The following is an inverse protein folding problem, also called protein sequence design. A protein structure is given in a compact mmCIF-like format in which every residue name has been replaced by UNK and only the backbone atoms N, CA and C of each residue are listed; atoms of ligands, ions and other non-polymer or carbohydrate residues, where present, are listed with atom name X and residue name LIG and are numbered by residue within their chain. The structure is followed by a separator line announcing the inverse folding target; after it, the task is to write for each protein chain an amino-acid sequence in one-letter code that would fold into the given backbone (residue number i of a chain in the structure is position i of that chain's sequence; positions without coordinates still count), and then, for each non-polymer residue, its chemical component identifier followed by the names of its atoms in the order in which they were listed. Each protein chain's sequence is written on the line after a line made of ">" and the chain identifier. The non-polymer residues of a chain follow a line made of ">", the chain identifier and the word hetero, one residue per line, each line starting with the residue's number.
data_IF_397518362564
#
_entry.id   IF_397518362564
#
_cell.length_a   1.000
_cell.length_b   1.000
_cell.length_c   1.000
_cell.angle_alpha   90.00
_cell.angle_beta   90.00
_cell.angle_gamma   90.00
#
_symmetry.space_group_name_H-M   'P 1'
#
loop_
_entity.id
_entity.type
_entity.pdbx_description
1 polymer ?
#
# COMPACT_ATOMS: atom_id res chain seq x y z
N UNK A 1 2.99 12.89 8.52
CA UNK A 1 3.69 11.39 8.95
C UNK A 1 2.71 10.60 9.54
N UNK A 2 2.43 9.24 9.33
CA UNK A 2 2.16 8.66 9.17
C UNK A 2 1.01 8.16 10.70
N UNK A 3 -0.24 7.71 11.35
CA UNK A 3 -0.18 7.18 12.37
C UNK A 3 -1.76 6.12 11.94
N UNK A 4 -1.59 5.21 13.41
CA UNK A 4 -2.75 4.07 13.49
C UNK A 4 -3.77 4.97 13.53
N UNK A 5 -4.54 4.56 12.36
CA UNK A 5 -6.03 4.65 12.24
C UNK A 5 -6.75 3.19 12.38
N UNK A 6 -7.29 3.24 13.55
CA UNK A 6 -8.07 1.95 14.50
C UNK A 6 -9.94 2.00 13.88
N UNK A 7 -10.15 3.49 13.60
CA UNK A 7 -11.38 3.10 12.46
C UNK A 7 -11.43 2.96 11.14
N UNK A 8 -9.98 2.81 10.43
CA UNK A 8 -10.22 2.78 9.22
C UNK A 8 -10.21 1.37 9.14
N UNK A 9 -9.64 0.07 9.93
CA UNK A 9 -9.63 -1.00 10.21
C UNK A 9 -10.87 -2.08 10.58
N UNK A 10 -11.48 -1.27 12.02
CA UNK A 10 -12.54 -1.31 11.53
C UNK A 10 -13.74 -1.30 10.58
N UNK A 11 -13.64 -0.26 9.68
CA UNK A 11 -14.63 -0.22 8.27
C UNK A 11 -14.43 -0.90 7.22
N UNK A 12 -13.17 -1.33 7.09
CA UNK A 12 -12.82 -2.28 6.32
C UNK A 12 -13.45 -4.14 6.78
N UNK A 13 -13.13 -3.93 8.05
CA UNK A 13 -13.62 -5.29 8.73
C UNK A 13 -14.97 -5.69 8.07
N UNK A 14 -15.89 -4.14 8.62
CA UNK A 14 -17.47 -4.42 8.08
C UNK A 14 -17.89 -4.34 6.95
N UNK A 15 -17.26 -4.17 5.71
CA UNK A 15 -16.89 -4.15 4.56
C UNK A 15 -17.06 -6.01 4.09
N UNK A 16 -16.03 -6.00 4.60
CA UNK A 16 -15.27 -7.75 4.27
C UNK A 16 -16.53 -8.44 4.74
N UNK A 17 -17.01 -7.97 6.03
CA UNK A 17 -17.95 -9.17 6.74
C UNK A 17 -19.56 -8.84 5.77
N UNK A 18 -19.59 -7.90 5.65
CA UNK A 18 -20.88 -7.82 4.45
C UNK A 18 -20.97 -8.26 3.30
N UNK A 19 -19.63 -7.83 2.05
CA UNK A 19 -19.80 -8.62 1.51
C UNK A 19 -19.43 -10.14 1.16
N UNK A 20 -19.05 -10.36 2.09
CA UNK A 20 -18.87 -12.22 2.47
C UNK A 20 -20.12 -12.89 2.52
N UNK A 21 -20.86 -11.79 3.68
CA UNK A 21 -22.23 -12.67 3.49
C UNK A 21 -22.90 -12.25 2.53
N UNK A 22 -22.73 -10.95 1.53
CA UNK A 22 -23.64 -11.01 0.43
C UNK A 22 -23.26 -12.19 -0.91
N UNK A 23 -22.20 -12.72 -0.86
CA UNK A 23 -21.53 -12.96 -1.94
C UNK A 23 -21.45 -14.70 -1.99
N UNK A 24 -21.01 -15.09 -0.76
CA UNK A 24 -20.79 -16.10 0.34
C UNK A 24 -22.08 -16.95 1.10
N UNK A 25 -22.78 -15.80 1.56
CA UNK A 25 -24.23 -16.49 2.30
C UNK A 25 -24.03 -16.92 3.60
N UNK A 26 -22.21 -16.55 3.64
CA UNK A 26 -21.70 -17.05 5.40
C UNK A 26 -21.36 -16.01 5.99
N UNK A 27 -20.72 -16.04 7.47
CA UNK A 27 -20.19 -14.84 7.92
C UNK A 27 -18.62 -15.30 7.58
N UNK A 28 -18.26 -14.42 7.50
CA UNK A 28 -16.86 -14.02 7.68
C UNK A 28 -15.97 -14.28 8.57
N UNK A 29 -15.04 -15.62 8.64
CA UNK A 29 -13.81 -15.72 9.68
C UNK A 29 -12.58 -14.82 10.07
N UNK A 30 -12.64 -13.85 10.84
CA UNK A 30 -11.44 -13.18 10.92
C UNK A 30 -10.42 -13.68 11.93
N UNK A 31 -10.58 -15.40 12.53
CA UNK A 31 -9.63 -15.96 13.61
C UNK A 31 -8.56 -16.19 12.71
N UNK A 32 -7.24 -15.19 13.12
CA UNK A 32 -5.69 -15.40 12.42
C UNK A 32 -5.63 -13.42 12.25
N UNK A 33 -6.39 -12.78 11.60
CA UNK A 33 -6.73 -11.48 11.17
C UNK A 33 -5.88 -10.50 12.09
N UNK A 34 -4.64 -9.94 12.29
CA UNK A 34 -4.25 -8.43 12.78
C UNK A 34 -4.33 -7.39 12.45
N UNK A 35 -4.69 -6.06 12.99
CA UNK A 35 -4.31 -5.46 12.35
C UNK A 35 -2.68 -4.60 12.19
N UNK A 36 -2.52 -4.93 11.50
CA UNK A 36 -0.97 -4.36 11.15
C UNK A 36 -0.51 -3.00 10.88
N UNK A 37 0.53 -2.26 11.62
CA UNK A 37 1.09 -0.98 11.70
C UNK A 37 2.41 -1.56 11.95
N UNK A 38 3.11 -0.87 10.72
CA UNK A 38 4.66 -0.67 10.95
C UNK A 38 4.99 0.41 10.67
N UNK A 39 5.55 0.67 12.36
CA UNK A 39 6.42 1.96 12.75
C UNK A 39 7.92 2.66 12.06
N UNK A 40 8.37 1.63 11.07
CA UNK A 40 9.65 1.95 10.80
C UNK A 40 9.67 2.31 9.56
N UNK A 41 8.31 2.12 8.84
CA UNK A 41 8.05 2.38 7.59
C UNK A 41 8.35 3.40 6.76
N UNK A 42 8.99 3.92 5.42
CA UNK A 42 9.18 4.98 4.68
C UNK A 42 8.19 6.08 4.95
N UNK A 43 8.90 7.47 5.51
CA UNK A 43 7.48 8.77 5.44
C UNK A 43 8.17 9.82 4.57
N UNK A 44 6.91 9.88 4.12
CA UNK A 44 7.12 11.45 3.24
C UNK A 44 7.25 12.42 4.43
N UNK A 45 8.03 13.38 3.50
CA UNK A 45 8.53 14.65 4.38
C UNK A 45 8.05 16.03 4.30
N UNK A 46 7.21 16.07 3.28
CA UNK A 46 6.79 16.97 2.64
C UNK A 46 5.34 16.97 2.37
N UNK A 47 4.71 18.00 1.71
CA UNK A 47 2.91 17.75 1.46
C UNK A 47 2.43 17.31 0.02
N UNK A 48 3.05 16.78 -0.77
CA UNK A 48 3.14 16.68 -2.13
C UNK A 48 3.56 15.01 -2.66
N UNK A 49 4.43 14.44 -1.99
CA UNK A 49 4.69 12.91 -2.21
C UNK A 49 3.98 11.50 -1.97
N UNK A 50 2.49 12.25 -1.16
CA UNK A 50 1.85 11.04 -0.66
C UNK A 50 1.44 9.67 -1.64
N UNK A 51 0.43 10.99 -2.86
CA UNK A 51 0.48 9.98 -4.23
C UNK A 51 1.82 8.85 -4.11
N UNK A 52 2.97 9.72 -4.14
CA UNK A 52 4.20 8.31 -4.95
C UNK A 52 3.92 8.07 -3.74
N UNK A 53 4.75 7.92 -2.77
CA UNK A 53 4.95 6.28 -1.78
C UNK A 53 3.72 5.75 -1.29
N UNK A 54 2.06 6.29 -1.64
CA UNK A 54 1.40 5.14 -2.09
C UNK A 54 1.34 4.01 -3.36
N UNK A 55 1.87 4.61 -3.82
CA UNK A 55 2.24 3.90 -5.33
C UNK A 55 3.24 3.03 -5.19
N UNK A 56 4.50 3.05 -4.14
CA UNK A 56 5.12 2.26 -4.05
C UNK A 56 5.15 1.41 -2.83
N UNK A 57 4.19 1.69 -2.20
CA UNK A 57 3.94 1.01 -0.91
C UNK A 57 2.89 -0.14 -1.94
N UNK A 58 2.14 0.37 -2.76
CA UNK A 58 1.40 -1.10 -3.34
C UNK A 58 2.59 -1.73 -4.45
N UNK A 59 3.17 -1.22 -4.65
CA UNK A 59 4.25 -1.48 -5.91
C UNK A 59 5.39 -2.64 -4.77
N UNK A 60 5.75 -2.14 -3.78
CA UNK A 60 6.49 -3.62 -3.12
C UNK A 60 5.83 -4.49 -2.57
N UNK A 61 4.38 -4.48 -1.78
CA UNK A 61 3.26 -5.29 -1.40
C UNK A 61 2.85 -6.19 -2.36
N UNK A 62 2.70 -5.82 -3.96
CA UNK A 62 1.66 -6.34 -4.27
C UNK A 62 2.93 -7.65 -5.32
N UNK A 63 4.48 -7.35 -5.26
CA UNK A 63 5.62 -8.30 -5.33
C UNK A 63 6.10 -9.14 -3.92
N UNK A 64 5.33 -8.44 -2.85
CA UNK A 64 6.56 -9.35 -1.44
C UNK A 64 7.71 -9.01 -1.31
N UNK A 65 8.00 -7.62 -1.37
CA UNK A 65 9.17 -7.08 -1.33
C UNK A 65 9.25 -6.33 -0.38
N UNK A 66 10.43 -6.43 0.90
CA UNK A 66 10.46 -5.08 1.64
C UNK A 66 10.82 -3.90 0.77
N UNK A 67 10.39 -3.22 1.83
CA UNK A 67 10.46 -1.09 1.36
C UNK A 67 11.81 -1.04 1.22
N UNK A 68 12.61 -0.93 0.14
CA UNK A 68 13.57 -0.45 -0.33
C UNK A 68 13.45 1.45 -0.84
N UNK A 69 12.54 2.48 -0.51
CA UNK A 69 12.72 3.39 -1.02
C UNK A 69 12.51 4.57 0.03
N UNK A 70 13.31 5.47 0.26
CA UNK A 70 12.83 6.69 1.00
C UNK A 70 12.38 8.26 0.11
N UNK A 71 12.44 9.12 1.02
CA UNK A 71 12.36 10.52 0.49
C UNK A 71 13.22 11.11 -0.43
N UNK A 72 14.46 10.48 -0.69
CA UNK A 72 15.30 10.95 -1.53
C UNK A 72 15.03 10.44 -3.01
N UNK A 73 14.26 9.37 -2.99
CA UNK A 73 13.91 8.83 -4.55
C UNK A 73 12.89 9.13 -5.13
N UNK A 74 11.77 10.15 -4.43
CA UNK A 74 10.66 10.59 -5.01
C UNK A 74 10.91 11.63 -6.50
N UNK A 75 12.32 12.36 -6.25
CA UNK A 75 12.26 12.70 -7.84
C UNK A 75 12.22 11.86 -8.66
N UNK A 76 13.08 10.73 -8.63
CA UNK A 76 13.70 9.29 -9.60
C UNK A 76 12.11 8.68 -9.84
N UNK A 77 11.44 8.39 -9.23
CA UNK A 77 10.37 7.22 -8.59
C UNK A 77 9.28 7.78 -9.79
N UNK A 78 9.07 9.46 -9.09
CA UNK A 78 7.69 10.41 -10.36
C UNK A 78 8.01 10.18 -11.55
N UNK A 79 9.36 10.47 -11.97
CA UNK A 79 9.84 10.52 -13.62
C UNK A 79 9.47 8.89 -14.02
N UNK A 80 10.09 8.41 -13.08
CA UNK A 80 9.94 6.74 -13.84
C UNK A 80 8.23 6.46 -13.78
N UNK A 81 7.49 6.62 -13.03
CA UNK A 81 5.76 6.34 -12.96
C UNK A 81 5.38 7.13 -13.88
N UNK A 82 5.74 8.63 -14.42
CA UNK A 82 5.63 8.90 -15.91
C UNK A 82 6.08 8.39 -16.96
N UNK A 83 7.32 7.73 -17.52
CA UNK A 83 7.28 6.64 -18.67
C UNK A 83 6.80 5.46 -18.29
N UNK A 84 6.46 4.62 -17.18
CA UNK A 84 5.25 3.58 -16.64
C UNK A 84 4.29 3.64 -17.36
N UNK A 85 3.36 4.76 -17.06
CA UNK A 85 2.55 5.02 -17.62
C UNK A 85 2.28 5.50 -18.93
N UNK A 86 3.05 6.26 -19.49
CA UNK A 86 3.37 6.01 -20.96
C UNK A 86 3.44 5.01 -22.20
N UNK A 87 4.67 4.27 -21.00
CA UNK A 87 4.19 2.61 -22.13
C UNK A 87 3.82 1.79 -21.45
N UNK A 88 2.92 1.79 -20.85
CA UNK A 88 1.70 0.79 -20.27
C UNK A 88 2.51 -0.09 -19.53
N UNK A 89 3.72 -0.14 -19.20
CA UNK A 89 4.59 -1.67 -18.64
C UNK A 89 5.54 -0.83 -17.20
N UNK A 90 5.01 -1.55 -16.17
CA UNK A 90 6.11 -1.28 -14.76
C UNK A 90 7.72 -1.74 -15.18
N UNK A 91 8.19 -0.97 -14.36
CA UNK A 91 9.73 -1.48 -15.17
C UNK A 91 10.34 -3.00 -14.08
N UNK A 92 10.56 -3.60 -14.52
CA UNK A 92 11.15 -5.00 -13.48
C UNK A 92 11.98 -4.47 -12.71
N UNK A 93 11.97 -4.36 -11.09
CA UNK A 93 12.83 -4.49 -9.95
C UNK A 93 13.99 -5.40 -10.04
N UNK A 94 15.06 -5.32 -11.23
CA UNK A 94 15.95 -6.64 -10.95
C UNK A 94 16.85 -5.87 -9.54
N UNK A 95 16.86 -7.14 -8.72
CA UNK A 95 17.17 -7.42 -6.89
C UNK A 95 18.48 -6.63 -7.00
N UNK A 96 18.59 -5.39 -6.46
CA UNK A 96 19.82 -4.93 -6.03
C UNK A 96 19.96 -6.00 -5.11
#
# INVERSE_FOLDING_TARGET
>A
MGRKRGKVYKILRDYLSKEHKDKKKKDFDFTGWEDYFDDDAPQQENAYDCGVFSCQFMEYLSRGAPFSFNQENMGYLRQRMILEIMRGKLWDQQSA
#
